data_IF_164619156670
#
_entry.id   IF_164619156670
#
_cell.length_a   1.000
_cell.length_b   1.000
_cell.length_c   1.000
_cell.angle_alpha   90.00
_cell.angle_beta   90.00
_cell.angle_gamma   90.00
#
_symmetry.space_group_name_H-M   'P 1'
#
loop_
_entity.id
_entity.type
_entity.pdbx_description
1 polymer ?
#
# COMPACT_ATOMS: atom_id res chain seq x y z
N UNK A 1 29.92 6.13 -22.58
CA UNK A 1 29.57 5.22 -23.66
C UNK A 1 29.96 3.85 -23.45
N UNK A 2 29.13 3.60 -22.56
CA UNK A 2 29.00 1.90 -21.79
C UNK A 2 28.21 1.64 -21.77
N UNK A 3 26.47 2.10 -22.63
CA UNK A 3 25.12 1.91 -21.63
C UNK A 3 24.61 1.44 -23.46
N UNK A 4 24.76 0.44 -23.36
CA UNK A 4 23.69 -0.70 -24.43
C UNK A 4 24.06 -2.37 -24.40
N UNK A 5 24.58 -2.49 -23.00
CA UNK A 5 24.59 -4.22 -22.69
C UNK A 5 23.71 -4.96 -21.62
N UNK A 6 22.41 -4.62 -21.54
CA UNK A 6 21.85 -6.27 -21.13
C UNK A 6 20.24 -5.93 -21.37
N UNK A 7 19.60 -5.04 -22.27
CA UNK A 7 18.42 -5.16 -22.69
C UNK A 7 18.67 -5.93 -23.84
N UNK A 8 19.69 -6.67 -24.43
CA UNK A 8 19.61 -7.41 -25.97
C UNK A 8 19.71 -9.09 -25.77
N UNK A 9 19.58 -9.30 -24.85
CA UNK A 9 19.64 -10.64 -24.91
C UNK A 9 18.01 -11.32 -24.78
N UNK A 10 17.09 -10.59 -24.50
CA UNK A 10 15.84 -10.97 -23.92
C UNK A 10 14.88 -10.77 -25.42
N UNK A 11 15.29 -10.27 -26.47
CA UNK A 11 14.57 -9.81 -27.49
C UNK A 11 14.60 -10.40 -28.67
N UNK A 12 15.58 -11.90 -28.66
CA UNK A 12 15.97 -12.46 -29.40
C UNK A 12 14.60 -13.74 -29.59
N UNK A 13 13.38 -13.90 -28.99
CA UNK A 13 12.48 -15.01 -28.96
C UNK A 13 11.80 -14.25 -28.89
N UNK A 14 10.57 -14.85 -29.99
CA UNK A 14 9.31 -14.03 -30.72
C UNK A 14 8.13 -14.97 -29.77
N UNK A 15 8.87 -15.87 -29.23
CA UNK A 15 7.18 -16.15 -28.26
C UNK A 15 7.18 -15.23 -26.61
N UNK A 16 7.73 -13.77 -26.75
CA UNK A 16 7.78 -13.18 -25.72
C UNK A 16 7.25 -12.11 -25.51
N UNK A 17 5.70 -11.92 -26.54
CA UNK A 17 4.98 -10.52 -26.70
C UNK A 17 3.86 -11.10 -25.65
N UNK A 18 3.67 -10.72 -24.74
CA UNK A 18 2.46 -11.22 -23.98
C UNK A 18 2.83 -11.79 -21.92
N UNK A 19 4.16 -12.34 -21.84
CA UNK A 19 4.13 -13.09 -20.95
C UNK A 19 4.66 -12.19 -19.20
N UNK A 20 4.26 -12.50 -18.43
CA UNK A 20 4.16 -11.69 -17.46
C UNK A 20 5.98 -12.07 -17.30
N UNK A 21 6.75 -11.04 -16.82
CA UNK A 21 7.82 -11.76 -16.64
C UNK A 21 8.21 -12.05 -15.06
N UNK A 22 8.76 -13.37 -14.68
CA UNK A 22 9.04 -13.66 -13.57
C UNK A 22 9.57 -13.22 -12.10
N UNK A 23 8.33 -12.48 -11.38
CA UNK A 23 9.22 -11.66 -10.29
C UNK A 23 9.76 -12.61 -8.80
N UNK A 24 10.99 -12.64 -8.57
CA UNK A 24 11.83 -13.22 -8.04
C UNK A 24 11.54 -12.64 -6.43
N UNK A 25 10.96 -13.56 -5.46
CA UNK A 25 11.18 -13.35 -3.93
C UNK A 25 12.22 -12.38 -3.54
N UNK A 26 11.31 -11.56 -2.96
CA UNK A 26 12.09 -10.02 -2.69
C UNK A 26 12.69 -9.94 -1.39
N UNK A 27 11.77 -10.96 -0.80
CA UNK A 27 12.33 -11.45 1.03
C UNK A 27 13.28 -12.45 1.03
N UNK A 28 13.34 -13.34 -0.03
CA UNK A 28 15.12 -14.17 -0.26
C UNK A 28 15.84 -13.24 -1.02
N UNK A 29 15.69 -11.77 -1.93
CA UNK A 29 16.37 -11.05 -2.54
C UNK A 29 16.94 -9.97 -1.34
N UNK A 30 16.51 -10.09 -0.47
CA UNK A 30 16.58 -8.66 0.55
C UNK A 30 17.72 -9.61 1.39
N UNK A 31 18.02 -10.79 1.33
CA UNK A 31 18.82 -11.45 2.17
C UNK A 31 20.53 -11.22 1.79
N UNK A 32 20.79 -10.71 0.68
CA UNK A 32 21.68 -10.13 -0.16
C UNK A 32 21.69 -8.82 -0.43
N UNK A 33 22.43 -8.03 -0.48
CA UNK A 33 22.76 -6.48 -0.18
C UNK A 33 22.71 -6.17 -1.30
N UNK A 34 22.36 -6.61 -2.46
CA UNK A 34 22.34 -6.15 -4.11
C UNK A 34 20.54 -6.01 -4.28
N UNK A 35 20.53 -4.71 -4.47
CA UNK A 35 18.92 -4.12 -5.26
C UNK A 35 19.55 -4.53 -6.39
N UNK A 36 18.18 -5.86 -7.46
CA UNK A 36 18.26 -5.04 -8.84
C UNK A 36 18.06 -4.13 -9.25
N UNK A 37 18.60 -3.35 -11.02
CA UNK A 37 18.21 -2.67 -11.17
C UNK A 37 16.78 -1.94 -12.02
N UNK A 38 15.96 -2.84 -11.44
CA UNK A 38 14.70 -3.21 -11.86
C UNK A 38 13.13 -2.34 -11.20
N UNK A 39 14.11 -2.30 -9.42
CA UNK A 39 13.37 -1.94 -8.50
C UNK A 39 14.05 -0.51 -7.64
N UNK A 40 14.96 -0.10 -8.56
CA UNK A 40 15.53 1.43 -8.50
C UNK A 40 14.55 1.81 -8.76
N UNK A 41 14.08 3.36 -8.46
CA UNK A 41 12.83 4.50 -8.66
C UNK A 41 13.99 5.07 -9.39
N UNK A 42 14.01 5.77 -10.79
CA UNK A 42 14.57 7.15 -11.01
C UNK A 42 14.13 8.02 -10.18
N UNK A 43 15.08 8.94 -10.36
CA UNK A 43 15.28 10.29 -10.02
C UNK A 43 14.28 11.23 -10.29
N UNK A 44 12.98 10.97 -9.91
CA UNK A 44 11.96 11.68 -10.01
C UNK A 44 12.14 13.00 -8.91
N UNK A 45 11.86 13.70 -9.02
CA UNK A 45 12.26 14.84 -8.16
C UNK A 45 11.64 14.61 -6.54
N UNK A 46 12.55 14.26 -5.82
CA UNK A 46 12.41 13.99 -4.39
C UNK A 46 11.50 15.49 -3.73
N UNK A 47 11.54 16.37 -4.59
CA UNK A 47 10.31 17.68 -4.09
C UNK A 47 9.28 17.30 -4.47
N UNK A 48 8.82 16.24 -5.41
CA UNK A 48 7.31 15.88 -5.30
C UNK A 48 6.55 14.90 -4.42
N UNK A 49 7.80 14.66 -3.63
CA UNK A 49 7.72 13.57 -2.54
C UNK A 49 7.42 14.29 -1.58
N UNK A 50 7.28 16.09 -1.03
CA UNK A 50 6.97 16.25 0.50
C UNK A 50 6.29 17.86 0.38
N UNK A 51 5.07 17.54 0.16
CA UNK A 51 4.46 18.66 1.18
C UNK A 51 3.41 17.42 1.23
N UNK A 52 3.76 17.03 2.51
CA UNK A 52 2.72 16.30 3.56
C UNK A 52 2.07 17.51 4.05
N UNK A 53 0.97 18.00 3.59
CA UNK A 53 -0.22 19.00 3.92
C UNK A 53 -0.46 18.43 5.82
N UNK A 54 -0.05 18.81 6.44
CA UNK A 54 -0.61 18.67 8.24
C UNK A 54 -2.08 17.91 8.24
N UNK A 55 -2.64 18.08 7.22
CA UNK A 55 -4.45 17.26 7.03
C UNK A 55 -3.97 15.79 7.63
N UNK A 56 -4.53 15.95 8.80
CA UNK A 56 -4.52 14.31 9.52
C UNK A 56 -5.43 13.42 8.79
N UNK A 57 -4.98 12.08 8.65
CA UNK A 57 -5.96 11.02 7.84
C UNK A 57 -7.51 11.04 8.77
N UNK A 58 -8.65 10.97 7.70
CA UNK A 58 -10.06 11.15 9.23
C UNK A 58 -9.97 10.05 9.52
N UNK A 59 -10.45 9.68 10.97
CA UNK A 59 -10.78 8.80 12.06
C UNK A 59 -12.38 8.51 12.53
N UNK A 60 -12.72 7.65 11.59
CA UNK A 60 -14.04 7.37 11.96
C UNK A 60 -14.51 5.93 12.81
N UNK A 61 -15.62 6.75 13.90
CA UNK A 61 -15.75 5.89 14.94
C UNK A 61 -16.91 5.03 14.20
N UNK A 62 -16.50 3.52 14.18
CA UNK A 62 -17.60 2.87 13.55
C UNK A 62 -18.91 2.51 14.55
N UNK A 63 -18.83 2.61 15.87
CA UNK A 63 -19.93 2.37 17.13
C UNK A 63 -21.06 3.83 16.80
N UNK A 64 -20.48 4.66 16.54
CA UNK A 64 -20.97 5.94 16.45
C UNK A 64 -22.11 5.90 15.55
N UNK A 65 -22.12 5.28 14.51
CA UNK A 65 -22.44 5.06 12.98
C UNK A 65 -23.67 3.71 12.75
N UNK A 66 -23.78 2.77 13.78
CA UNK A 66 -23.96 1.21 13.96
C UNK A 66 -24.85 1.42 15.45
N UNK A 67 -24.40 2.01 16.45
CA UNK A 67 -25.92 1.99 17.84
C UNK A 67 -26.80 2.91 17.61
N UNK A 68 -27.53 2.62 17.18
CA UNK A 68 -29.39 3.39 17.90
C UNK A 68 -29.53 4.53 18.27
N UNK A 69 -28.66 4.03 19.47
CA UNK A 69 -28.76 5.02 20.82
C UNK A 69 -27.73 5.99 20.61
N UNK A 70 -26.55 5.77 19.97
CA UNK A 70 -25.46 6.82 19.40
C UNK A 70 -25.06 7.23 18.42
N UNK A 71 -26.26 7.07 17.71
CA UNK A 71 -26.22 7.41 16.17
C UNK A 71 -25.98 8.99 15.75
N UNK A 72 -24.74 9.20 15.51
CA UNK A 72 -24.37 10.83 15.40
C UNK A 72 -23.97 11.11 14.16
N UNK A 73 -24.93 12.36 13.92
CA UNK A 73 -24.90 12.78 12.74
C UNK A 73 -23.74 13.20 12.12
N UNK A 74 -22.75 14.04 13.12
CA UNK A 74 -21.56 14.62 12.72
C UNK A 74 -20.66 13.37 12.26
N UNK A 75 -20.60 12.48 13.03
CA UNK A 75 -19.63 11.43 12.56
C UNK A 75 -20.13 10.51 11.30
N UNK A 76 -21.69 10.87 10.76
CA UNK A 76 -21.85 11.03 9.20
C UNK A 76 -21.50 11.54 8.25
N UNK A 77 -21.57 12.54 8.67
CA UNK A 77 -20.94 13.65 7.94
C UNK A 77 -19.69 13.51 7.89
N UNK A 78 -18.79 13.30 8.82
CA UNK A 78 -17.28 13.10 8.85
C UNK A 78 -16.81 11.46 8.21
N UNK A 79 -17.63 11.08 8.01
CA UNK A 79 -17.79 9.79 7.38
C UNK A 79 -17.69 10.37 5.33
N UNK A 80 -18.84 10.90 5.10
CA UNK A 80 -19.14 11.53 4.15
C UNK A 80 -18.00 12.59 3.50
N UNK A 81 -17.34 13.59 4.11
CA UNK A 81 -16.33 14.14 3.99
C UNK A 81 -14.93 13.18 3.49
N UNK A 82 -14.26 12.45 4.38
CA UNK A 82 -13.63 11.07 4.26
C UNK A 82 -13.34 10.71 3.33
N UNK A 83 -14.89 10.28 2.48
CA UNK A 83 -14.99 9.34 0.99
C UNK A 83 -14.61 9.97 0.09
N UNK A 84 -15.46 11.56 0.20
CA UNK A 84 -15.17 12.44 -0.75
C UNK A 84 -14.14 13.43 -1.19
N UNK A 85 -13.32 14.09 0.03
CA UNK A 85 -12.42 14.65 0.05
C UNK A 85 -10.81 13.97 0.36
N UNK A 86 -10.75 13.09 0.77
CA UNK A 86 -9.33 11.71 1.22
C UNK A 86 -9.43 10.57 0.42
N UNK A 87 -10.78 10.00 0.00
CA UNK A 87 -10.77 8.86 -0.48
C UNK A 87 -10.35 7.39 0.48
N UNK A 88 -9.91 7.56 1.55
CA UNK A 88 -9.07 6.91 2.32
C UNK A 88 -9.35 7.81 3.95
N UNK A 89 -9.69 6.54 4.63
CA UNK A 89 -9.38 7.08 6.37
C UNK A 89 -9.37 5.77 6.92
N UNK A 90 -9.26 5.91 9.02
CA UNK A 90 -8.89 4.97 9.78
C UNK A 90 -10.34 4.80 9.93
N UNK A 91 -10.58 3.29 10.25
CA UNK A 91 -11.99 3.09 11.92
C UNK A 91 -11.30 2.66 12.93
N UNK A 92 -12.26 3.32 14.25
CA UNK A 92 -11.69 2.90 15.57
C UNK A 92 -13.25 2.31 15.59
N UNK A 93 -13.26 1.36 16.83
CA UNK A 93 -14.36 0.89 17.80
C UNK A 93 -14.98 0.36 16.24
N UNK A 94 -14.81 -0.91 15.31
CA UNK A 94 -14.98 -1.36 14.54
C UNK A 94 -15.75 -2.95 14.96
N UNK A 95 -15.84 -2.96 16.41
CA UNK A 95 -16.50 -4.16 17.08
C UNK A 95 -15.74 -5.70 16.53
N UNK A 96 -14.43 -5.66 15.64
CA UNK A 96 -13.78 -6.64 15.80
C UNK A 96 -12.87 -6.73 16.76
N UNK A 97 -12.77 -8.24 17.71
CA UNK A 97 -12.16 -7.90 18.60
C UNK A 97 -10.33 -8.39 18.62
N UNK A 98 -9.43 -7.56 19.22
CA UNK A 98 -7.87 -7.47 19.56
C UNK A 98 -7.36 -9.01 18.88
N UNK A 99 -7.95 -9.67 19.70
CA UNK A 99 -7.29 -10.97 19.68
C UNK A 99 -7.46 -11.52 18.16
N UNK A 100 -8.33 -11.16 17.26
CA UNK A 100 -8.58 -11.92 16.21
C UNK A 100 -7.50 -11.06 14.79
N UNK A 101 -7.08 -9.80 15.60
CA UNK A 101 -6.51 -9.07 14.66
C UNK A 101 -4.86 -9.31 14.91
N UNK A 102 -4.67 -9.32 16.38
CA UNK A 102 -3.26 -10.14 16.54
C UNK A 102 -2.66 -11.33 16.55
N UNK A 103 -3.81 -12.54 16.15
CA UNK A 103 -3.82 -13.70 15.32
C UNK A 103 -3.40 -13.44 13.94
N UNK A 104 -4.29 -12.73 13.28
CA UNK A 104 -4.18 -12.87 12.09
C UNK A 104 -2.56 -12.00 11.86
N UNK A 105 -2.49 -10.85 12.63
CA UNK A 105 -0.98 -10.77 12.09
C UNK A 105 0.36 -11.73 12.23
N UNK A 106 -0.28 -12.42 13.32
CA UNK A 106 1.08 -13.60 14.02
C UNK A 106 0.63 -14.79 12.80
N UNK A 107 -0.21 -15.34 12.27
CA UNK A 107 -0.10 -16.07 11.30
C UNK A 107 0.41 -15.76 10.15
N UNK A 108 0.19 -14.42 9.59
CA UNK A 108 0.88 -14.05 8.61
C UNK A 108 2.25 -13.75 8.26
N UNK A 109 2.72 -13.74 9.93
CA UNK A 109 4.42 -13.60 9.71
C UNK A 109 4.65 -14.93 9.74
N UNK A 110 4.16 -15.67 10.20
CA UNK A 110 4.47 -17.26 10.23
C UNK A 110 4.26 -17.90 8.85
N UNK A 111 3.87 -17.41 7.98
CA UNK A 111 3.53 -18.14 6.34
C UNK A 111 4.82 -17.85 5.89
#
# INVERSE_FOLDING_TARGET
MKDLINCTHLLSNPLALGRSLPVPNVQELARSDQIPERYLKPEVDAASMASIDDDELPVIDLMKLLDPELIDREELLRLGSACKDWGFFQIINHGIPEEVIEKTKDDIKKF
#
